data_IF_652065539169
#
_entry.id   IF_652065539169
#
_cell.length_a   1.000
_cell.length_b   1.000
_cell.length_c   1.000
_cell.angle_alpha   90.00
_cell.angle_beta   90.00
_cell.angle_gamma   90.00
#
_symmetry.space_group_name_H-M   'P 1'
#
loop_
_entity.id
_entity.type
_entity.pdbx_description
1 polymer ?
#
# COMPACT_ATOMS: atom_id res chain seq x y z
N UNK A 1 4.79 5.02 -16.27
CA UNK A 1 5.80 5.44 -14.99
C UNK A 1 4.98 4.62 -14.31
N UNK A 2 6.13 4.19 -13.32
CA UNK A 2 5.63 4.07 -12.27
C UNK A 2 5.24 5.39 -11.00
N UNK A 3 4.63 5.53 -10.25
CA UNK A 3 4.33 6.38 -8.90
C UNK A 3 4.42 5.93 -7.72
N UNK A 4 5.84 6.33 -7.12
CA UNK A 4 6.20 6.06 -6.02
C UNK A 4 6.02 7.03 -4.73
N UNK A 5 6.23 6.93 -3.80
CA UNK A 5 6.42 7.83 -2.29
C UNK A 5 7.03 8.89 -2.19
N UNK A 6 8.11 8.76 -3.01
CA UNK A 6 9.24 10.18 -3.63
C UNK A 6 9.03 10.70 -5.39
N UNK A 7 9.26 9.65 -5.97
CA UNK A 7 9.36 10.61 -7.22
C UNK A 7 8.58 9.14 -8.42
N UNK A 8 8.14 10.24 -9.43
CA UNK A 8 7.60 8.87 -10.19
C UNK A 8 8.60 7.97 -10.79
N UNK A 9 8.93 6.68 -11.03
CA UNK A 9 9.84 5.60 -11.79
C UNK A 9 9.84 5.80 -13.46
N UNK A 10 10.11 5.31 -14.14
CA UNK A 10 10.54 4.62 -15.73
C UNK A 10 10.29 2.99 -15.12
N UNK A 11 9.75 2.62 -15.50
CA UNK A 11 9.76 1.14 -15.70
C UNK A 11 10.49 0.20 -16.11
N UNK A 12 10.81 0.88 -17.29
CA UNK A 12 12.23 0.41 -17.93
C UNK A 12 13.42 0.26 -17.32
N UNK A 13 13.86 1.02 -16.21
CA UNK A 13 14.74 1.49 -15.72
C UNK A 13 14.93 0.41 -14.23
N UNK A 14 14.12 -0.51 -13.90
CA UNK A 14 14.03 -0.85 -12.90
C UNK A 14 14.47 -2.11 -13.56
N UNK A 15 15.47 -2.57 -12.69
CA UNK A 15 15.93 -4.12 -12.67
C UNK A 15 16.14 -5.15 -12.04
N UNK A 16 15.87 -4.59 -10.40
CA UNK A 16 15.13 -5.10 -9.30
C UNK A 16 13.92 -6.35 -9.76
N UNK A 17 13.84 -6.79 -8.29
CA UNK A 17 12.22 -7.46 -8.00
C UNK A 17 11.40 -6.67 -7.44
N UNK A 18 10.10 -7.37 -7.38
CA UNK A 18 9.06 -6.23 -6.82
C UNK A 18 8.60 -7.49 -5.53
N UNK A 19 8.37 -7.14 -4.51
CA UNK A 19 7.57 -7.46 -3.12
C UNK A 19 5.89 -6.99 -3.42
N UNK A 20 4.81 -8.16 -3.96
CA UNK A 20 3.92 -7.67 -4.52
C UNK A 20 2.64 -6.95 -3.56
N UNK A 21 2.86 -7.41 -2.18
CA UNK A 21 1.82 -7.39 -0.89
C UNK A 21 2.72 -7.10 0.39
N UNK A 22 3.14 -5.96 0.90
CA UNK A 22 3.62 -5.93 2.13
C UNK A 22 3.33 -4.70 3.07
N UNK A 23 3.23 -5.00 4.32
CA UNK A 23 3.35 -3.72 5.26
C UNK A 23 4.69 -2.64 5.71
N UNK A 24 4.89 -2.05 5.69
CA UNK A 24 5.97 -1.59 5.94
C UNK A 24 5.65 -0.46 7.61
N UNK A 25 4.65 -0.08 7.82
CA UNK A 25 4.65 1.31 8.97
C UNK A 25 2.92 1.92 8.97
N UNK A 26 2.82 2.04 10.40
CA UNK A 26 1.59 2.12 11.07
C UNK A 26 2.14 3.90 11.93
N UNK A 27 1.10 4.47 11.51
CA UNK A 27 0.79 5.42 13.05
C UNK A 27 0.74 4.69 14.45
N UNK A 28 1.16 4.71 15.21
CA UNK A 28 1.02 4.59 16.61
C UNK A 28 0.28 5.78 17.36
N UNK A 29 -0.26 5.78 18.26
CA UNK A 29 -1.18 6.52 19.40
C UNK A 29 0.10 6.48 20.42
N UNK A 30 0.01 7.49 21.51
CA UNK A 30 0.68 7.65 22.33
C UNK A 30 0.61 6.17 23.58
N UNK A 31 -0.68 6.03 23.72
CA UNK A 31 -0.69 4.62 24.78
C UNK A 31 -0.10 3.70 23.37
N UNK A 32 -0.24 3.52 22.30
CA UNK A 32 0.47 2.35 21.82
C UNK A 32 1.84 2.11 22.12
N UNK A 33 2.85 3.47 21.73
CA UNK A 33 3.85 3.36 22.15
C UNK A 33 4.67 3.83 23.91
N UNK A 34 3.58 3.72 24.72
CA UNK A 34 3.71 3.07 26.40
C UNK A 34 3.42 1.16 26.01
N UNK A 35 2.55 1.13 25.78
CA UNK A 35 2.27 -0.48 25.56
C UNK A 35 3.49 -1.18 24.73
N UNK A 36 3.84 -0.86 23.62
CA UNK A 36 4.95 -1.28 23.00
C UNK A 36 6.31 -1.42 23.90
N UNK A 37 6.77 -0.37 24.74
CA UNK A 37 7.95 -0.15 25.45
C UNK A 37 7.53 -1.08 27.13
N UNK A 38 6.19 -1.22 27.53
CA UNK A 38 6.12 -2.20 28.49
C UNK A 38 6.31 -3.41 28.43
N UNK A 39 5.45 -3.87 27.05
CA UNK A 39 5.58 -5.38 26.35
C UNK A 39 6.05 -6.02 25.55
N UNK A 40 7.74 -5.71 25.19
CA UNK A 40 8.41 -5.92 24.10
C UNK A 40 8.41 -6.91 23.69
N UNK A 41 8.22 -7.48 22.33
CA UNK A 41 8.39 -8.91 21.57
C UNK A 41 10.09 -9.56 22.36
N UNK A 42 10.43 -10.44 22.51
CA UNK A 42 11.46 -11.15 23.26
C UNK A 42 11.50 -12.36 22.82
N UNK A 43 12.35 -13.15 22.71
CA UNK A 43 12.71 -14.63 22.46
C UNK A 43 11.84 -15.51 23.63
N UNK A 44 11.51 -15.45 24.50
CA UNK A 44 10.84 -15.33 25.95
C UNK A 44 9.64 -15.60 25.44
N UNK A 45 8.94 -14.70 24.87
CA UNK A 45 7.23 -14.61 24.77
C UNK A 45 7.39 -15.11 23.11
N UNK A 46 8.02 -14.78 22.35
CA UNK A 46 7.46 -15.43 20.46
C UNK A 46 6.79 -16.28 20.54
N UNK A 47 6.81 -16.98 21.18
CA UNK A 47 5.86 -18.38 21.03
C UNK A 47 4.47 -17.78 21.60
N UNK A 48 4.45 -17.22 22.83
CA UNK A 48 2.86 -16.49 22.75
C UNK A 48 2.53 -15.78 21.67
N UNK A 49 3.42 -15.03 21.25
CA UNK A 49 3.18 -14.01 20.12
C UNK A 49 2.60 -14.37 18.49
N UNK A 50 3.45 -15.82 18.57
CA UNK A 50 3.29 -16.65 17.14
C UNK A 50 1.58 -17.10 17.23
N UNK A 51 1.21 -17.84 18.48
CA UNK A 51 -0.11 -18.38 18.70
C UNK A 51 -1.36 -17.86 19.04
N UNK A 52 -0.80 -16.70 19.36
CA UNK A 52 -1.84 -15.99 20.10
C UNK A 52 -2.48 -14.73 18.86
N UNK A 53 -1.97 -14.42 17.78
CA UNK A 53 -2.34 -14.10 16.62
C UNK A 53 -2.32 -12.26 17.06
N UNK A 54 -3.50 -12.25 16.83
CA UNK A 54 -4.18 -10.74 16.73
C UNK A 54 -4.60 -9.94 18.30
N UNK A 55 -5.17 -11.61 18.95
CA UNK A 55 -6.12 -11.55 20.03
C UNK A 55 -5.61 -11.41 21.74
N UNK A 56 -3.77 -11.65 21.36
CA UNK A 56 -3.59 -11.47 22.51
C UNK A 56 -2.63 -10.54 23.25
N UNK A 57 -2.36 -10.35 24.43
CA UNK A 57 -2.02 -9.16 25.12
C UNK A 57 -0.81 -8.37 24.70
N UNK A 58 0.04 -9.38 23.77
CA UNK A 58 1.21 -8.92 23.01
C UNK A 58 0.83 -8.51 21.49
N UNK A 59 -0.54 -8.35 21.26
CA UNK A 59 -0.82 -8.05 19.78
C UNK A 59 -0.40 -6.46 19.36
N UNK A 60 -0.48 -5.38 20.15
CA UNK A 60 -0.50 -4.28 19.96
C UNK A 60 1.30 -4.23 19.86
N UNK A 61 2.17 -4.90 20.47
CA UNK A 61 3.67 -4.93 20.13
C UNK A 61 3.95 -5.41 18.68
N UNK A 62 2.79 -6.35 18.20
CA UNK A 62 3.75 -7.16 17.34
C UNK A 62 3.12 -6.47 15.63
N UNK A 63 2.46 -5.06 16.14
CA UNK A 63 2.48 -3.98 14.89
C UNK A 63 3.73 -3.55 14.72
N UNK A 64 3.77 -3.36 13.19
CA UNK A 64 5.12 -2.70 12.68
C UNK A 64 4.71 -0.64 12.73
N UNK A 65 5.39 -0.68 14.00
CA UNK A 65 5.34 1.02 14.19
C UNK A 65 6.35 1.78 14.40
N UNK A 66 7.81 0.76 14.05
CA UNK A 66 8.90 1.57 13.99
C UNK A 66 9.59 1.67 12.52
N UNK A 67 9.66 3.11 12.11
CA UNK A 67 10.23 3.44 11.09
C UNK A 67 11.65 2.77 10.75
N UNK A 68 12.58 2.75 11.94
CA UNK A 68 14.48 1.94 12.13
C UNK A 68 13.97 1.02 11.85
N UNK A 69 13.09 -0.24 12.46
CA UNK A 69 13.52 -1.91 12.11
C UNK A 69 12.59 -1.94 10.50
N UNK A 70 11.73 -1.08 10.16
CA UNK A 70 11.25 -1.18 8.61
C UNK A 70 12.86 -0.83 7.72
N UNK A 71 13.41 0.36 8.18
CA UNK A 71 14.79 0.80 7.19
C UNK A 71 15.87 -0.15 7.25
N UNK A 72 16.19 -0.78 8.24
CA UNK A 72 17.21 -1.47 9.00
C UNK A 72 17.47 -3.04 7.77
N UNK A 73 15.38 -3.34 7.46
CA UNK A 73 15.22 -4.88 7.06
C UNK A 73 15.31 -4.28 5.28
N UNK A 74 14.55 -3.39 5.06
CA UNK A 74 14.68 -3.15 3.77
C UNK A 74 15.95 -2.55 3.15
N UNK A 75 16.72 -2.03 4.25
CA UNK A 75 18.14 -1.13 3.73
C UNK A 75 19.70 -3.11 3.42
N UNK A 76 18.87 -3.72 4.35
CA UNK A 76 19.93 -5.29 4.11
C UNK A 76 19.04 -5.70 3.01
N UNK A 77 17.87 -6.04 2.74
CA UNK A 77 17.27 -6.64 1.20
C UNK A 77 17.41 -5.85 0.34
N UNK A 78 18.05 -4.58 0.14
CA UNK A 78 18.55 -3.87 -0.89
C UNK A 78 19.51 -4.11 -1.33
N UNK A 79 20.59 -4.62 -0.11
CA UNK A 79 22.38 -4.67 -0.60
C UNK A 79 22.27 -6.00 -1.37
N UNK A 80 21.43 -6.79 -1.11
CA UNK A 80 21.43 -8.19 -1.63
C UNK A 80 20.70 -8.43 -2.83
N UNK A 81 18.97 -7.68 -3.50
CA UNK A 81 18.80 -7.91 -4.46
C UNK A 81 18.50 -6.28 -5.58
N UNK A 82 19.83 -5.24 -4.90
CA UNK A 82 19.87 -4.59 -5.77
C UNK A 82 18.64 -3.50 -6.33
N UNK A 83 18.09 -3.25 -7.01
CA UNK A 83 17.18 -2.18 -7.37
C UNK A 83 15.90 -2.83 -7.10
N UNK A 84 14.97 -2.59 -6.16
CA UNK A 84 13.66 -3.33 -5.04
C UNK A 84 12.48 -2.45 -5.22
N UNK A 85 11.54 -2.88 -5.43
CA UNK A 85 10.31 -2.17 -5.43
C UNK A 85 9.41 -3.23 -4.49
N UNK A 86 8.52 -1.69 -3.64
CA UNK A 86 7.68 -2.72 -2.90
C UNK A 86 6.40 -2.12 -2.57
N UNK A 87 5.25 -2.87 -3.26
CA UNK A 87 4.07 -2.41 -3.08
C UNK A 87 3.33 -2.54 -1.50
N UNK A 88 2.99 -1.32 -0.79
CA UNK A 88 2.96 -0.94 0.42
C UNK A 88 1.19 -1.09 0.71
N UNK A 89 0.88 -1.93 1.32
CA UNK A 89 -0.29 -2.43 1.34
C UNK A 89 -1.27 -2.07 2.61
N UNK A 90 -0.84 -1.14 3.76
CA UNK A 90 -1.72 -0.86 4.97
C UNK A 90 -2.48 -0.08 4.66
N UNK A 91 -3.75 0.00 5.20
CA UNK A 91 -4.60 1.11 4.81
C UNK A 91 -4.96 1.85 6.07
N UNK A 92 -5.81 3.36 5.07
CA UNK A 92 -5.85 4.59 6.19
C UNK A 92 -6.24 4.16 7.40
N UNK A 93 -7.21 3.48 7.78
CA UNK A 93 -7.68 2.48 8.64
C UNK A 93 -7.30 1.94 9.56
N UNK A 94 -5.91 1.29 9.05
CA UNK A 94 -4.61 0.51 9.77
C UNK A 94 -3.70 1.28 10.32
N UNK A 95 -3.67 3.12 10.37
CA UNK A 95 -2.95 4.00 10.63
C UNK A 95 -2.14 4.16 9.34
N UNK A 96 -1.98 3.64 8.09
CA UNK A 96 -0.80 4.03 6.93
C UNK A 96 -0.22 6.14 7.23
N UNK A 97 1.19 6.06 7.40
CA UNK A 97 1.90 6.63 7.32
C UNK A 97 2.80 7.20 6.38
N UNK A 98 1.92 7.94 5.44
CA UNK A 98 2.54 8.67 3.92
C UNK A 98 3.68 9.35 3.97
N UNK A 99 4.35 9.72 5.03
CA UNK A 99 5.15 10.86 5.62
C UNK A 99 6.53 9.69 6.07
N UNK A 100 6.29 8.71 6.94
CA UNK A 100 7.03 7.75 7.29
C UNK A 100 7.46 7.03 6.10
N UNK A 101 6.74 6.85 5.56
CA UNK A 101 7.24 5.82 3.94
C UNK A 101 8.19 6.41 3.33
N UNK A 102 7.69 7.97 2.96
CA UNK A 102 9.17 8.54 2.29
C UNK A 102 10.19 8.99 3.11
N UNK A 103 10.03 8.81 4.23
CA UNK A 103 11.70 8.77 5.10
C UNK A 103 11.87 6.97 4.97
N UNK A 104 11.36 6.19 5.27
CA UNK A 104 11.31 5.02 4.75
C UNK A 104 12.18 4.53 3.34
N UNK A 105 11.62 4.95 2.36
CA UNK A 105 12.37 4.97 1.06
C UNK A 105 13.55 5.76 1.01
N UNK A 106 13.52 7.10 1.52
CA UNK A 106 14.89 7.90 1.43
C UNK A 106 15.94 7.16 1.98
N UNK A 107 15.65 6.18 3.19
CA UNK A 107 16.69 6.00 4.07
C UNK A 107 17.42 4.96 3.84
N UNK A 108 16.53 4.15 3.05
CA UNK A 108 16.85 2.38 2.64
C UNK A 108 17.21 2.01 1.35
N UNK A 109 16.50 3.46 0.59
CA UNK A 109 17.30 3.67 -1.05
C UNK A 109 15.58 2.38 -1.72
N UNK A 110 14.84 2.24 -1.12
CA UNK A 110 14.13 1.32 -1.89
C UNK A 110 12.65 2.33 -2.02
N UNK A 111 12.39 1.47 -3.22
CA UNK A 111 11.15 2.75 -3.92
C UNK A 111 10.25 1.56 -3.69
N UNK A 112 9.23 2.71 -2.74
CA UNK A 112 8.09 2.34 -1.85
C UNK A 112 6.77 2.85 -3.05
N UNK A 113 5.55 2.03 -3.89
CA UNK A 113 4.56 1.92 -3.99
C UNK A 113 3.55 2.04 -3.28
N UNK A 114 3.11 3.11 -2.53
CA UNK A 114 1.92 3.09 -1.74
C UNK A 114 0.68 2.93 -2.13
N UNK A 115 -0.38 2.58 -1.70
CA UNK A 115 -1.95 2.33 -1.77
C UNK A 115 -2.77 3.49 -1.69
N UNK A 116 -3.29 3.30 -2.51
CA UNK A 116 -4.51 4.39 -2.18
C UNK A 116 -6.21 3.43 -1.79
N UNK A 117 -6.13 3.91 -0.54
CA UNK A 117 -7.18 3.56 0.25
C UNK A 117 -8.54 3.99 0.59
N UNK A 118 -9.57 3.93 0.88
CA UNK A 118 -10.92 4.44 1.40
C UNK A 118 -10.78 4.55 2.64
N UNK A 119 -11.64 5.70 3.18
CA UNK A 119 -11.62 5.68 4.94
C UNK A 119 -13.00 5.29 4.99
N UNK A 120 -12.69 3.69 5.73
CA UNK A 120 -13.50 2.61 6.45
C UNK A 120 -14.29 3.15 7.73
N UNK A 121 -15.68 3.58 7.92
CA UNK A 121 -16.17 4.15 9.09
C UNK A 121 -16.25 3.01 9.88
N UNK A 122 -16.07 3.68 11.40
CA UNK A 122 -16.00 2.33 12.47
C UNK A 122 -17.58 1.77 12.71
N UNK A 123 -18.41 2.19 11.99
CA UNK A 123 -19.58 1.55 11.87
C UNK A 123 -20.67 2.62 12.47
N UNK A 124 -20.58 3.65 13.12
CA UNK A 124 -21.29 4.73 14.23
C UNK A 124 -21.30 5.80 12.96
N UNK A 125 -20.69 6.39 11.88
CA UNK A 125 -20.70 7.23 10.49
C UNK A 125 -21.71 6.11 9.30
N UNK A 126 -22.28 6.83 8.43
CA UNK A 126 -22.88 6.14 7.21
C UNK A 126 -21.59 6.16 6.35
N UNK A 127 -21.60 4.90 5.90
CA UNK A 127 -20.65 4.96 4.35
C UNK A 127 -20.31 6.15 3.48
N UNK A 128 -19.78 6.68 2.94
CA UNK A 128 -20.14 7.64 2.21
C UNK A 128 -20.31 7.32 0.63
N UNK A 129 -20.95 7.96 -0.06
CA UNK A 129 -21.63 7.09 -1.14
C UNK A 129 -20.00 7.08 -2.29
N UNK A 130 -20.33 6.15 -3.28
CA UNK A 130 -19.24 5.80 -4.14
C UNK A 130 -18.45 6.66 -4.68
N UNK A 131 -19.25 7.71 -5.22
CA UNK A 131 -19.22 9.21 -6.26
C UNK A 131 -17.54 9.32 -5.48
N UNK A 132 -17.85 9.56 -4.09
CA UNK A 132 -17.59 10.68 -3.10
C UNK A 132 -16.34 9.64 -2.88
N UNK A 133 -16.27 8.37 -2.75
CA UNK A 133 -15.15 7.66 -2.49
C UNK A 133 -13.68 7.23 -3.43
N UNK A 134 -14.55 7.21 -5.02
CA UNK A 134 -14.15 7.47 -6.00
C UNK A 134 -12.90 8.52 -6.05
N UNK A 135 -13.85 9.80 -6.07
CA UNK A 135 -12.72 11.26 -5.76
C UNK A 135 -11.92 11.54 -4.50
N UNK A 136 -11.91 10.29 -3.69
CA UNK A 136 -10.90 10.40 -2.73
C UNK A 136 -9.79 10.07 -3.42
N UNK A 137 -10.13 9.02 -3.64
CA UNK A 137 -9.03 7.41 -4.26
C UNK A 137 -8.77 8.29 -5.32
N UNK A 138 -8.92 8.78 -6.78
CA UNK A 138 -8.56 9.38 -7.40
C UNK A 138 -7.49 10.61 -6.90
N UNK A 139 -7.88 11.56 -6.22
CA UNK A 139 -7.69 12.37 -5.41
C UNK A 139 -5.82 11.87 -4.93
N UNK A 140 -5.60 10.59 -4.37
CA UNK A 140 -4.71 10.15 -3.72
C UNK A 140 -3.84 9.22 -5.00
N UNK A 141 -4.69 9.30 -5.79
CA UNK A 141 -3.17 8.68 -6.81
C UNK A 141 -3.10 9.48 -7.45
N UNK A 142 -3.88 10.69 -8.08
CA UNK A 142 -3.02 11.82 -9.29
C UNK A 142 -2.28 13.11 -8.13
N UNK A 143 -3.19 13.23 -7.30
CA UNK A 143 -2.61 14.33 -6.57
C UNK A 143 -1.98 14.34 -5.25
N UNK A 144 -2.01 12.86 -4.43
CA UNK A 144 -1.25 12.53 -3.36
C UNK A 144 -1.57 13.24 -2.14
N UNK A 145 -1.22 13.00 -1.43
CA UNK A 145 -1.27 13.07 0.39
C UNK A 145 -0.95 14.42 0.73
N UNK A 146 -1.32 14.78 2.05
CA UNK A 146 -0.60 15.64 2.68
C UNK A 146 0.72 14.84 3.56
N UNK A 147 1.62 14.92 3.91
CA UNK A 147 2.03 14.47 4.75
C UNK A 147 1.88 15.62 6.05
N UNK A 148 1.31 14.55 7.08
CA UNK A 148 1.36 15.31 8.09
C UNK A 148 2.70 15.30 8.88
N UNK A 149 2.83 16.42 9.24
CA UNK A 149 4.23 16.73 9.96
C UNK A 149 4.65 15.50 11.14
N UNK A 150 5.48 14.71 11.15
CA UNK A 150 5.20 13.51 12.29
C UNK A 150 6.32 14.33 13.33
N UNK A 151 5.10 13.84 14.58
CA UNK A 151 5.88 14.40 15.59
C UNK A 151 7.29 13.76 16.03
N UNK A 152 8.37 14.69 16.17
CA UNK A 152 9.79 14.97 15.74
C UNK A 152 10.19 13.92 17.20
N UNK A 153 10.98 12.22 16.41
CA UNK A 153 11.88 11.73 16.83
C UNK A 153 12.70 12.26 17.10
N UNK A 154 13.01 13.56 17.77
CA UNK A 154 14.89 13.79 18.08
C UNK A 154 15.74 13.29 18.10
N UNK A 155 16.12 13.15 16.94
CA UNK A 155 18.06 13.24 16.35
C UNK A 155 18.64 14.19 15.44
N UNK A 156 19.87 14.92 15.91
CA UNK A 156 19.92 15.82 15.00
C UNK A 156 20.79 15.31 13.56
N UNK A 157 20.21 15.61 12.77
CA UNK A 157 20.32 15.00 11.30
C UNK A 157 20.83 16.43 10.38
N UNK A 158 22.16 16.69 10.60
CA UNK A 158 22.78 17.26 9.25
C UNK A 158 22.51 16.92 7.50
N UNK A 159 21.15 16.87 7.39
CA UNK A 159 21.09 17.10 5.89
C UNK A 159 20.08 17.79 5.36
N UNK A 160 20.39 18.55 4.52
CA UNK A 160 19.74 19.62 3.78
C UNK A 160 18.68 19.29 2.82
N UNK A 161 17.02 19.57 3.94
CA UNK A 161 15.84 19.31 3.33
C UNK A 161 15.82 20.14 2.00
N UNK A 162 14.92 19.76 0.98
CA UNK A 162 14.59 20.26 -0.33
C UNK A 162 14.16 21.55 0.02
N UNK A 163 14.85 22.69 -1.55
CA UNK A 163 14.51 23.69 -0.48
C UNK A 163 13.00 24.79 -1.56
N UNK A 164 11.85 23.44 -1.39
CA UNK A 164 10.66 24.01 -2.23
C UNK A 164 9.64 23.59 -0.35
N UNK A 165 9.63 24.74 -0.05
CA UNK A 165 8.20 24.34 1.38
C UNK A 165 6.73 24.79 0.76
N UNK A 166 6.38 23.62 -0.05
CA UNK A 166 5.31 23.15 -0.40
C UNK A 166 5.48 21.45 0.18
N UNK A 167 4.30 21.43 1.10
CA UNK A 167 4.64 19.77 1.75
C UNK A 167 4.67 19.28 0.52
N UNK A 168 5.37 18.33 0.58
CA UNK A 168 5.94 17.28 -0.62
C UNK A 168 4.28 16.60 -0.29
N UNK A 169 3.72 16.21 -1.53
CA UNK A 169 2.56 15.35 -1.54
C UNK A 169 3.19 14.15 -1.96
N UNK A 170 2.69 13.50 -1.24
CA UNK A 170 2.92 11.93 -1.36
C UNK A 170 2.00 10.91 -2.31
N UNK A 171 2.31 10.72 -3.48
CA UNK A 171 0.93 10.00 -4.05
C UNK A 171 0.89 8.47 -3.96
N UNK A 172 0.47 8.09 -3.98
CA UNK A 172 -0.03 6.64 -4.01
C UNK A 172 -0.14 5.59 -5.94
N UNK A 173 0.19 4.93 -5.89
CA UNK A 173 0.27 4.14 -7.14
C UNK A 173 -0.54 2.84 -7.19
N UNK A 174 -1.67 2.46 -6.59
CA UNK A 174 -2.67 1.90 -7.11
C UNK A 174 -3.67 1.32 -5.83
N UNK A 175 -4.88 1.18 -6.40
CA UNK A 175 -5.67 1.06 -5.37
C UNK A 175 -5.89 -0.14 -4.72
N UNK A 176 -6.59 -0.32 -2.98
CA UNK A 176 -6.50 -1.13 -2.30
C UNK A 176 -7.81 -1.17 -1.98
N UNK A 177 -8.56 -2.17 -1.62
CA UNK A 177 -9.22 -2.78 -1.05
C UNK A 177 -9.36 -4.11 -0.31
N UNK A 178 -9.10 -4.44 1.39
CA UNK A 178 -9.03 -5.28 1.96
C UNK A 178 -10.64 -5.33 2.18
N UNK A 179 -10.70 -7.17 2.52
CA UNK A 179 -11.84 -7.86 1.85
C UNK A 179 -11.94 -8.72 3.63
N UNK A 180 -12.50 -8.85 4.25
CA UNK A 180 -13.05 -9.43 5.35
C UNK A 180 -13.95 -10.23 5.49
N UNK A 181 -13.79 -11.44 6.06
CA UNK A 181 -15.19 -12.07 6.21
C UNK A 181 -16.12 -11.65 7.59
N UNK A 182 -17.25 -10.92 7.32
CA UNK A 182 -18.22 -10.02 8.50
C UNK A 182 -18.72 -10.86 9.57
N UNK A 183 -18.41 -12.49 9.27
CA UNK A 183 -18.32 -13.60 10.61
C UNK A 183 -16.99 -13.78 11.08
N UNK A 184 -15.85 -13.51 10.42
CA UNK A 184 -14.40 -13.20 11.32
C UNK A 184 -14.63 -11.68 12.44
N UNK A 185 -15.01 -12.27 13.81
CA UNK A 185 -15.01 -11.45 14.99
C UNK A 185 -13.74 -10.63 15.24
N UNK A 186 -13.13 -10.02 14.01
CA UNK A 186 -12.06 -9.32 14.00
C UNK A 186 -12.26 -7.85 14.13
N UNK A 187 -12.50 -7.21 15.45
CA UNK A 187 -12.86 -5.85 15.23
C UNK A 187 -11.59 -5.18 15.19
N UNK A 188 -10.74 -4.75 14.49
CA UNK A 188 -9.48 -3.84 14.13
C UNK A 188 -9.13 -2.88 15.29
N UNK A 189 -10.73 -2.27 15.78
CA UNK A 189 -10.50 -1.22 16.64
C UNK A 189 -11.35 -1.25 17.50
N UNK A 190 -10.87 -1.46 18.52
CA UNK A 190 -11.49 -1.02 20.33
C UNK A 190 -10.49 -1.58 21.21
N UNK A 191 -10.19 -0.34 21.79
CA UNK A 191 -9.16 -0.39 22.57
C UNK A 191 -10.52 -0.21 24.11
N UNK A 192 -11.16 -1.58 24.22
CA UNK A 192 -11.83 -1.91 25.59
C UNK A 192 -11.72 -3.06 26.15
N UNK A 193 -10.67 -2.64 27.40
CA UNK A 193 -10.29 -3.78 28.45
C UNK A 193 -11.52 -4.27 28.77
N UNK A 194 -12.45 -5.46 28.40
CA UNK A 194 -13.02 -6.14 28.95
C UNK A 194 -12.93 -7.30 27.98
N UNK A 195 -12.47 -8.85 28.89
CA UNK A 195 -12.62 -9.95 28.41
C UNK A 195 -14.17 -10.51 28.54
N UNK A 196 -14.34 -10.56 27.40
CA UNK A 196 -15.94 -11.58 27.46
C UNK A 196 -15.25 -12.82 26.89
N UNK A 197 -15.41 -14.20 28.05
CA UNK A 197 -15.23 -14.93 27.88
C UNK A 197 -16.51 -16.24 27.34
N UNK A 198 -16.47 -16.04 26.08
CA UNK A 198 -17.66 -16.89 24.99
C UNK A 198 -17.07 -17.55 23.89
N UNK A 199 -17.02 -19.05 23.72
CA UNK A 199 -16.42 -19.62 22.51
C UNK A 199 -17.57 -19.67 22.15
N UNK A 200 -17.89 -19.42 20.63
CA UNK A 200 -18.77 -19.73 19.80
C UNK A 200 -18.81 -21.10 19.64
N UNK A 201 -19.89 -21.57 19.59
CA UNK A 201 -19.92 -23.47 19.33
C UNK A 201 -19.57 -23.63 17.94
N UNK A 202 -18.97 -24.72 17.96
CA UNK A 202 -18.33 -24.93 16.28
C UNK A 202 -19.57 -25.46 15.25
N UNK A 203 -20.79 -25.71 15.47
CA UNK A 203 -22.47 -25.84 14.80
C UNK A 203 -22.44 -24.58 14.41
N UNK A 204 -22.22 -23.34 14.57
CA UNK A 204 -22.65 -22.06 13.73
C UNK A 204 -21.76 -21.55 12.21
N UNK A 205 -20.67 -22.13 12.58
CA UNK A 205 -19.62 -22.35 11.52
C UNK A 205 -20.21 -22.68 10.12
N UNK A 206 -21.30 -23.64 10.14
CA UNK A 206 -21.50 -24.37 8.85
C UNK A 206 -22.78 -23.87 8.50
N UNK A 207 -23.96 -23.16 9.00
CA UNK A 207 -25.16 -22.62 8.85
C UNK A 207 -25.28 -21.58 8.10
N UNK A 208 -24.38 -20.53 7.75
CA UNK A 208 -24.45 -18.96 6.96
C UNK A 208 -23.59 -19.12 5.68
N UNK A 209 -24.68 -19.64 4.72
CA UNK A 209 -24.26 -19.33 3.23
C UNK A 209 -24.51 -18.02 2.42
N UNK A 210 -24.52 -17.11 3.60
CA UNK A 210 -24.59 -15.97 2.79
C UNK A 210 -23.45 -14.74 2.12
N UNK A 211 -24.04 -15.04 0.84
CA UNK A 211 -22.37 -14.59 -0.28
C UNK A 211 -22.71 -12.99 -0.36
N UNK A 212 -23.26 -12.66 0.29
CA UNK A 212 -23.92 -11.33 0.44
C UNK A 212 -22.99 -10.36 0.90
N UNK A 213 -22.30 -9.28 0.15
CA UNK A 213 -21.41 -8.35 0.74
C UNK A 213 -21.94 -7.11 1.30
N UNK A 214 -21.40 -6.94 2.73
CA UNK A 214 -21.92 -5.86 3.44
C UNK A 214 -22.32 -4.67 2.89
N UNK A 215 -23.27 -4.12 2.79
CA UNK A 215 -23.27 -2.73 2.04
C UNK A 215 -22.52 -1.90 2.06
N UNK A 216 -21.85 -1.69 2.88
CA UNK A 216 -20.15 -0.23 3.03
C UNK A 216 -19.57 -1.24 2.49
N UNK A 217 -19.26 -2.44 2.21
CA UNK A 217 -17.98 -2.69 1.53
C UNK A 217 -18.48 -2.93 0.00
N UNK A 218 -19.86 -2.73 -0.80
CA UNK A 218 -20.31 -2.70 -1.97
C UNK A 218 -20.21 -1.38 -1.98
N UNK A 219 -20.37 -0.18 -1.55
CA UNK A 219 -19.50 1.60 -1.54
C UNK A 219 -18.18 1.42 -1.68
N UNK A 220 -17.27 0.55 -0.91
CA UNK A 220 -16.07 0.93 -1.38
C UNK A 220 -15.74 0.18 -2.44
N UNK A 221 -16.36 -0.87 -3.11
CA UNK A 221 -15.84 -1.96 -4.24
C UNK A 221 -15.80 -1.26 -5.74
N UNK A 222 -17.16 -0.11 -5.50
CA UNK A 222 -17.51 0.60 -6.84
C UNK A 222 -17.26 1.96 -7.21
N UNK A 223 -16.95 2.60 -5.82
CA UNK A 223 -15.52 3.93 -5.92
C UNK A 223 -14.44 3.30 -6.16
N UNK A 224 -14.18 2.62 -5.72
CA UNK A 224 -12.40 1.89 -6.35
C UNK A 224 -12.72 1.55 -7.97
N UNK A 225 -13.42 0.95 -8.44
CA UNK A 225 -13.50 0.48 -9.56
C UNK A 225 -14.01 2.04 -10.74
N UNK A 226 -14.85 2.97 -9.95
CA UNK A 226 -14.88 4.05 -10.91
C UNK A 226 -13.21 5.11 -10.28
N UNK A 227 -12.79 5.02 -9.66
CA UNK A 227 -11.40 5.45 -9.27
C UNK A 227 -10.10 4.77 -10.57
N UNK A 228 -10.29 3.66 -10.38
CA UNK A 228 -9.50 2.47 -11.49
C UNK A 228 -10.06 3.07 -12.98
N UNK A 229 -11.49 3.47 -13.26
CA UNK A 229 -11.83 3.78 -14.48
C UNK A 229 -11.28 5.02 -15.20
N UNK A 230 -11.25 6.10 -14.14
CA UNK A 230 -11.00 7.06 -14.19
C UNK A 230 -9.18 7.09 -14.58
N UNK A 231 -8.54 6.86 -13.93
CA UNK A 231 -7.59 6.66 -13.71
C UNK A 231 -6.69 5.86 -14.47
N UNK A 232 -6.80 4.60 -14.80
CA UNK A 232 -5.97 3.28 -14.99
C UNK A 232 -5.37 2.63 -13.89
N UNK A 233 -5.29 3.05 -12.32
CA UNK A 233 -4.56 2.53 -11.98
C UNK A 233 -4.62 1.26 -11.26
N UNK A 234 -4.17 0.09 -10.97
CA UNK A 234 -4.43 -0.94 -10.75
C UNK A 234 -5.24 -1.48 -9.48
N UNK A 235 -6.21 -2.28 -9.66
CA UNK A 235 -6.99 -2.14 -8.46
C UNK A 235 -6.55 -3.43 -7.82
N UNK A 236 -5.93 -3.91 -6.07
CA UNK A 236 -5.86 -5.11 -5.81
C UNK A 236 -6.90 -5.06 -4.55
N UNK A 237 -7.25 -6.00 -4.73
CA UNK A 237 -8.84 -7.03 -3.89
C UNK A 237 -7.59 -7.92 -2.68
N UNK A 238 -7.40 -7.59 -1.54
CA UNK A 238 -6.72 -7.92 -0.67
C UNK A 238 -7.70 -9.16 0.28
N UNK A 239 -7.73 -10.19 0.16
CA UNK A 239 -8.65 -11.35 1.13
C UNK A 239 -7.99 -11.66 1.72
N UNK A 240 -8.73 -11.53 3.36
CA UNK A 240 -8.23 -12.45 4.43
C UNK A 240 -8.49 -13.85 3.87
N UNK A 241 -7.32 -14.72 4.88
CA UNK A 241 -6.97 -16.52 4.21
C UNK A 241 -8.19 -17.45 4.73
N UNK A 242 -9.18 -16.35 5.39
CA UNK A 242 -10.65 -17.51 5.62
C UNK A 242 -11.70 -17.25 4.51
N UNK A 243 -11.62 -16.33 3.70
CA UNK A 243 -12.57 -15.80 3.02
C UNK A 243 -12.97 -16.54 1.81
N UNK A 244 -14.22 -17.41 2.10
CA UNK A 244 -14.89 -18.54 1.09
C UNK A 244 -14.80 -18.04 -0.42
N UNK A 245 -14.38 -19.15 -1.40
CA UNK A 245 -14.55 -18.97 -2.84
C UNK A 245 -15.71 -18.61 -3.15
N UNK A 246 -16.66 -18.86 -2.41
CA UNK A 246 -17.81 -18.30 -3.18
C UNK A 246 -18.20 -16.81 -3.39
N UNK A 247 -17.59 -16.06 -2.32
CA UNK A 247 -17.48 -14.60 -1.67
C UNK A 247 -16.09 -14.02 -2.89
N UNK A 248 -15.14 -14.44 -2.77
CA UNK A 248 -14.18 -14.52 -3.77
C UNK A 248 -14.83 -14.14 -5.91
N UNK A 249 -15.38 -15.34 -5.70
CA UNK A 249 -15.99 -15.20 -7.00
C UNK A 249 -17.06 -14.13 -7.12
N UNK A 250 -18.49 -13.76 -5.85
CA UNK A 250 -18.73 -13.22 -6.48
C UNK A 250 -18.60 -11.39 -6.55
N UNK A 251 -17.34 -10.99 -5.72
CA UNK A 251 -16.53 -10.22 -5.72
C UNK A 251 -16.02 -9.32 -7.05
N UNK A 252 -15.49 -10.86 -7.60
CA UNK A 252 -15.21 -10.61 -8.54
C UNK A 252 -16.02 -10.07 -9.99
N UNK A 253 -17.16 -10.89 -9.95
CA UNK A 253 -18.34 -10.87 -10.91
C UNK A 253 -18.62 -9.66 -10.64
N UNK A 254 -18.74 -9.18 -9.59
CA UNK A 254 -20.11 -7.71 -9.72
C UNK A 254 -18.92 -6.88 -9.95
N UNK A 255 -17.26 -6.77 -9.72
CA UNK A 255 -16.38 -5.68 -10.31
C UNK A 255 -16.53 -5.70 -12.24
N UNK A 256 -16.56 -7.10 -12.31
CA UNK A 256 -16.31 -7.05 -14.09
C UNK A 256 -18.07 -6.32 -14.56
N UNK A 257 -18.70 -6.89 -13.70
CA UNK A 257 -20.25 -6.10 -14.23
C UNK A 257 -19.65 -4.25 -14.31
N UNK A 258 -19.42 -3.92 -13.21
CA UNK A 258 -19.16 -2.70 -12.94
C UNK A 258 -18.32 -1.54 -14.13
N UNK A 259 -17.62 -2.66 -14.64
CA UNK A 259 -16.25 -2.36 -15.38
C UNK A 259 -17.26 -2.28 -16.71
N UNK A 260 -17.92 -3.17 -17.05
CA UNK A 260 -18.79 -3.18 -18.25
C UNK A 260 -19.50 -2.06 -18.35
N UNK A 261 -20.36 -2.17 -16.88
CA UNK A 261 -21.16 -0.28 -16.95
C UNK A 261 -20.43 1.25 -17.40
N UNK A 262 -19.45 0.61 -16.68
CA UNK A 262 -18.39 2.10 -17.43
C UNK A 262 -18.05 2.29 -18.56
N UNK A 263 -17.59 1.21 -19.54
CA UNK A 263 -17.02 1.10 -20.65
C UNK A 263 -17.76 1.38 -21.67
N UNK A 264 -19.28 1.28 -21.14
CA UNK A 264 -20.20 1.63 -22.18
C UNK A 264 -20.43 3.55 -21.99
N UNK A 265 -20.44 3.61 -20.94
CA UNK A 265 -20.20 5.25 -21.06
C UNK A 265 -19.44 6.15 -21.96
N UNK A 266 -18.70 5.68 -22.49
CA UNK A 266 -17.73 6.20 -23.48
C UNK A 266 -16.83 6.85 -23.29
N UNK A 267 -15.79 6.17 -21.95
CA UNK A 267 -14.52 7.02 -21.79
C UNK A 267 -13.46 5.91 -22.19
N UNK A 268 -12.29 5.98 -22.33
CA UNK A 268 -11.66 4.90 -23.09
C UNK A 268 -11.78 3.22 -23.39
N UNK A 269 -10.46 3.28 -24.15
CA UNK A 269 -10.32 2.03 -24.62
C UNK A 269 -10.94 0.73 -24.24
N UNK A 270 -11.85 -0.17 -24.58
CA UNK A 270 -12.22 -1.27 -24.70
C UNK A 270 -10.86 -2.89 -24.28
N UNK A 271 -10.93 -2.80 -22.73
CA UNK A 271 -10.43 -3.52 -22.06
C UNK A 271 -10.40 -4.17 -20.56
N UNK A 272 -10.50 -4.81 -20.40
CA UNK A 272 -10.69 -5.41 -18.71
C UNK A 272 -9.49 -4.75 -17.94
N UNK A 273 -9.85 -3.74 -17.18
CA UNK A 273 -8.90 -3.43 -16.41
C UNK A 273 -8.32 -4.34 -15.68
N UNK A 274 -7.21 -4.12 -15.02
CA UNK A 274 -5.95 -4.95 -13.99
C UNK A 274 -6.42 -5.29 -12.64
N UNK A 275 -7.23 -6.80 -12.01
CA UNK A 275 -7.60 -6.53 -10.72
C UNK A 275 -6.56 -7.91 -10.58
N UNK A 276 -5.57 -7.31 -9.11
CA UNK A 276 -4.98 -8.26 -8.47
C UNK A 276 -5.67 -9.07 -7.54
N UNK A 277 -5.81 -10.58 -7.43
CA UNK A 277 -6.54 -10.82 -6.19
C UNK A 277 -5.25 -11.51 -5.11
N UNK A 278 -5.14 -10.40 -3.96
CA UNK A 278 -4.43 -11.06 -3.49
C UNK A 278 -5.17 -11.79 -2.13
N UNK A 279 -4.04 -13.44 -1.48
CA UNK A 279 -4.62 -13.91 -0.35
C UNK A 279 -4.55 -15.35 -1.19
N UNK A 280 -4.47 -15.25 -2.24
CA UNK A 280 -4.36 -16.77 -2.77
C UNK A 280 -3.11 -18.07 -2.83
N UNK A 281 -2.67 -18.09 -1.51
CA UNK A 281 -1.82 -19.14 -1.16
C UNK A 281 -2.37 -20.65 -0.83
N UNK A 282 -4.07 -20.76 -1.12
CA UNK A 282 -4.61 -21.90 -1.30
C UNK A 282 -4.74 -22.59 -0.06
N UNK A 283 -5.13 -21.61 1.11
CA UNK A 283 -6.11 -22.28 2.25
C UNK A 283 -7.26 -23.27 2.22
N UNK A 284 -8.17 -24.04 2.80
CA UNK A 284 -8.76 -24.99 2.48
C UNK A 284 -10.21 -24.36 1.87
N UNK A 285 -10.37 -23.70 1.60
CA UNK A 285 -11.68 -22.80 0.73
C UNK A 285 -10.76 -22.31 -0.97
N UNK A 286 -9.48 -22.56 -0.99
CA UNK A 286 -9.16 -22.17 -2.14
C UNK A 286 -8.61 -23.66 -3.11
N UNK A 287 -9.32 -24.36 -4.04
CA UNK A 287 -8.87 -25.34 -4.64
C UNK A 287 -7.67 -24.93 -5.98
N UNK A 288 -6.68 -25.57 -6.18
CA UNK A 288 -6.02 -25.50 -7.64
C UNK A 288 -7.13 -25.24 -8.92
N UNK A 289 -8.32 -26.04 -8.55
CA UNK A 289 -8.71 -25.96 -10.06
C UNK A 289 -10.30 -25.26 -10.19
N UNK A 290 -9.78 -23.81 -8.67
CA UNK A 290 -10.98 -23.35 -8.84
C UNK A 290 -10.31 -21.94 -9.12
N UNK A 291 -8.68 -21.86 -9.04
CA UNK A 291 -7.69 -20.96 -9.08
C UNK A 291 -7.53 -20.81 -10.57
N UNK A 292 -7.14 -22.18 -11.42
CA UNK A 292 -7.70 -22.66 -12.68
C UNK A 292 -8.69 -22.14 -13.42
N UNK A 293 -9.24 -22.32 -13.17
CA UNK A 293 -10.82 -22.42 -13.66
C UNK A 293 -11.14 -20.06 -13.80
N UNK A 294 -11.04 -19.51 -12.32
CA UNK A 294 -10.72 -18.14 -12.56
C UNK A 294 -10.14 -17.46 -13.21
N UNK A 295 -8.54 -17.83 -13.57
CA UNK A 295 -7.87 -17.28 -14.65
C UNK A 295 -8.12 -17.88 -15.81
N UNK A 296 -9.29 -18.72 -16.28
CA UNK A 296 -9.20 -19.30 -17.67
C UNK A 296 -10.46 -18.38 -17.81
N UNK A 297 -11.27 -17.97 -17.43
CA UNK A 297 -12.60 -17.55 -17.61
C UNK A 297 -12.84 -16.19 -17.43
N UNK A 298 -11.56 -15.84 -16.68
CA UNK A 298 -11.94 -14.31 -16.36
C UNK A 298 -10.47 -13.51 -16.56
N UNK A 299 -10.69 -12.61 -18.05
CA UNK A 299 -9.45 -11.47 -18.14
C UNK A 299 -9.34 -10.50 -17.23
N UNK A 300 -7.45 -10.30 -17.76
CA UNK A 300 -7.51 -9.07 -16.42
C UNK A 300 -7.08 -9.36 -14.77
N UNK A 301 -7.35 -10.79 -14.57
CA UNK A 301 -7.42 -11.11 -12.99
C UNK A 301 -5.93 -11.68 -13.10
N UNK A 302 -4.88 -11.27 -11.95
CA UNK A 302 -3.53 -11.71 -11.32
C UNK A 302 -3.59 -12.03 -10.32
N UNK A 303 -3.49 -13.47 -9.67
CA UNK A 303 -3.39 -13.95 -8.61
C UNK A 303 -2.09 -13.28 -7.64
N UNK A 304 -2.33 -12.63 -6.26
CA UNK A 304 -0.83 -12.53 -5.72
C UNK A 304 -1.17 -13.97 -4.87
N UNK A 305 -0.07 -14.66 -4.52
CA UNK A 305 0.93 -15.49 -3.32
C UNK A 305 1.36 -15.12 -2.86
N UNK A 306 0.98 -13.94 -1.47
CA UNK A 306 1.36 -13.30 -0.52
C UNK A 306 1.44 -13.98 1.28
N UNK A 307 1.67 -15.15 1.16
CA UNK A 307 1.85 -15.22 2.84
C UNK A 307 3.55 -16.81 2.58
N UNK A 308 4.10 -16.02 1.64
CA UNK A 308 5.55 -16.98 2.12
C UNK A 308 5.99 -17.37 3.26
N UNK A 309 7.08 -18.21 3.61
CA UNK A 309 7.62 -17.97 4.98
C UNK A 309 6.53 -17.46 6.38
N UNK A 310 5.24 -17.60 6.34
CA UNK A 310 4.82 -18.14 7.17
C UNK A 310 4.51 -19.33 7.80
N UNK A 311 4.63 -19.37 9.38
CA UNK A 311 4.97 -20.34 10.22
C UNK A 311 3.76 -19.89 11.47
N UNK A 312 3.05 -19.13 11.31
CA UNK A 312 2.29 -19.18 12.40
C UNK A 312 0.93 -20.23 12.19
N UNK A 313 0.42 -20.23 13.88
CA UNK A 313 -0.84 -21.54 13.79
C UNK A 313 -1.46 -20.52 14.99
N UNK A 314 -3.01 -20.45 14.65
CA UNK A 314 -3.95 -20.13 15.26
C UNK A 314 -4.45 -21.02 15.68
N UNK A 315 -5.38 -21.42 17.20
CA UNK A 315 -5.90 -22.52 17.34
C UNK A 315 -7.27 -21.96 16.93
N UNK A 316 -7.79 -23.02 16.47
CA UNK A 316 -9.58 -23.14 15.84
C UNK A 316 -9.34 -22.20 14.50
N UNK A 317 -8.52 -22.01 13.80
CA UNK A 317 -8.27 -21.02 12.40
C UNK A 317 -7.60 -22.41 11.40
N UNK A 318 -7.94 -22.42 9.92
CA UNK A 318 -6.87 -23.08 9.14
C UNK A 318 -5.74 -22.50 8.82
N UNK A 319 -4.50 -23.67 8.71
CA UNK A 319 -3.56 -23.54 8.36
C UNK A 319 -2.83 -22.79 7.34
N UNK A 320 -1.83 -22.21 7.39
CA UNK A 320 -1.28 -21.56 5.91
C UNK A 320 -0.43 -22.60 5.25
N UNK A 321 -0.47 -22.85 4.48
CA UNK A 321 0.19 -23.74 3.27
C UNK A 321 1.39 -23.50 3.94
N UNK A 322 2.29 -24.81 3.54
CA UNK A 322 3.69 -24.61 3.15
C UNK A 322 3.95 -23.87 2.02
N UNK A 323 5.51 -23.43 2.26
CA UNK A 323 5.99 -22.91 1.04
C UNK A 323 6.10 -23.61 0.04
N UNK A 324 6.52 -24.93 -0.09
CA UNK A 324 6.40 -25.91 -0.71
C UNK A 324 5.33 -26.20 -1.05
N UNK A 325 4.23 -26.33 -0.71
CA UNK A 325 2.67 -26.61 -1.22
C UNK A 325 1.92 -25.58 -2.04
N UNK A 326 2.42 -24.31 -1.74
CA UNK A 326 2.59 -23.02 -2.30
C UNK A 326 3.03 -22.88 -4.06
N UNK A 327 4.76 -22.90 -3.73
CA UNK A 327 5.21 -23.41 -4.72
C UNK A 327 4.41 -24.52 -5.81
N UNK A 328 4.33 -25.77 -5.78
CA UNK A 328 3.71 -26.75 -6.45
C UNK A 328 2.27 -26.38 -7.28
N UNK A 329 1.66 -25.22 -6.20
CA UNK A 329 0.49 -25.37 -7.19
C UNK A 329 0.94 -23.81 -7.96
N UNK A 330 1.67 -22.76 -7.72
CA UNK A 330 2.17 -21.90 -8.61
C UNK A 330 2.44 -22.66 -9.90
N UNK A 331 4.03 -23.77 -9.68
CA UNK A 331 4.35 -24.88 -10.52
C UNK A 331 3.25 -25.38 -11.42
N UNK A 332 1.96 -25.86 -11.17
CA UNK A 332 0.89 -26.17 -11.86
C UNK A 332 -0.31 -25.18 -12.66
N UNK A 333 0.00 -24.17 -12.63
CA UNK A 333 -0.53 -22.97 -12.62
C UNK A 333 0.10 -22.31 -13.94
N UNK A 334 1.63 -22.43 -14.15
CA UNK A 334 2.31 -21.92 -14.54
C UNK A 334 2.44 -23.13 -16.19
N UNK A 335 2.36 -24.43 -15.51
CA UNK A 335 2.31 -25.75 -16.74
C UNK A 335 1.04 -25.21 -17.32
N UNK A 336 -0.19 -24.64 -17.15
CA UNK A 336 -1.34 -24.40 -17.72
C UNK A 336 -1.08 -23.13 -18.06
N UNK A 337 0.06 -22.39 -18.27
CA UNK A 337 0.04 -21.34 -19.09
C UNK A 337 -0.07 -20.12 -18.19
N UNK A 338 -0.46 -20.14 -16.97
CA UNK A 338 -0.69 -18.85 -16.11
C UNK A 338 0.76 -17.98 -15.70
N UNK A 339 1.76 -18.07 -16.10
CA UNK A 339 2.63 -17.46 -15.74
C UNK A 339 2.53 -16.03 -16.11
N UNK A 340 2.05 -15.04 -16.60
CA UNK A 340 2.00 -13.97 -16.65
C UNK A 340 0.78 -13.18 -16.11
N UNK A 341 0.13 -14.23 -15.13
CA UNK A 341 -0.90 -13.90 -14.02
C UNK A 341 -0.41 -13.84 -12.60
N UNK A 342 0.87 -14.08 -12.28
CA UNK A 342 0.81 -14.69 -10.97
C UNK A 342 1.56 -13.44 -10.54
N UNK A 343 1.69 -13.28 -9.29
CA UNK A 343 3.03 -12.64 -8.78
C UNK A 343 2.92 -13.35 -7.15
N UNK A 344 4.20 -13.19 -6.56
CA UNK A 344 4.55 -13.13 -5.25
C UNK A 344 5.31 -12.76 -4.24
N UNK A 345 4.95 -12.59 -3.22
CA UNK A 345 5.14 -12.00 -1.79
C UNK A 345 5.58 -12.47 -0.74
N UNK A 346 6.03 -11.82 0.11
CA UNK A 346 5.97 -12.89 1.63
C UNK A 346 4.98 -12.26 2.65
N UNK A 347 4.23 -10.78 2.12
CA UNK A 347 3.58 -10.45 3.04
C UNK A 347 3.34 -10.36 4.37
N UNK A 348 4.53 -9.41 4.51
CA UNK A 348 4.82 -9.14 5.82
C UNK A 348 4.24 -8.33 6.59
N UNK A 349 3.26 -7.93 7.49
CA UNK A 349 2.19 -7.19 8.23
C UNK A 349 2.55 -7.25 9.99
N UNK A 350 3.40 -7.42 10.43
CA UNK A 350 3.49 -7.96 11.41
C UNK A 350 4.83 -7.74 12.16
N UNK A 351 5.35 -7.65 13.00
CA UNK A 351 7.18 -7.39 13.45
C UNK A 351 7.41 -8.87 13.96
N UNK A 352 6.99 -9.81 14.10
CA UNK A 352 6.95 -11.38 14.29
C UNK A 352 7.53 -12.10 12.89
N UNK A 353 7.33 -11.53 11.32
CA UNK A 353 7.68 -11.52 10.40
C UNK A 353 8.79 -11.06 9.85
N UNK A 354 9.08 -10.51 9.91
CA UNK A 354 10.70 -9.42 10.38
C UNK A 354 12.06 -10.48 11.00
N UNK A 355 12.86 -10.29 10.11
CA UNK A 355 14.64 -11.36 10.29
C UNK A 355 15.03 -10.86 12.30
N UNK A 356 14.79 -10.07 12.50
CA UNK A 356 15.30 -9.61 13.28
C UNK A 356 14.39 -10.31 15.30
N UNK A 357 12.87 -10.52 14.67
CA UNK A 357 12.34 -11.07 15.57
C UNK A 357 11.51 -12.67 15.49
N UNK A 358 12.68 -13.50 14.06
CA UNK A 358 12.99 -14.75 13.76
C UNK A 358 11.89 -15.07 12.99
N UNK A 359 11.50 -14.39 12.05
CA UNK A 359 10.32 -14.10 11.24
C UNK A 359 11.66 -14.00 9.94
N UNK A 360 10.72 -14.32 8.60
CA UNK A 360 11.73 -14.37 6.76
C UNK A 360 12.14 -13.32 7.00
N UNK A 361 11.28 -12.48 6.63
CA UNK A 361 11.49 -11.00 6.66
C UNK A 361 10.48 -10.94 4.86
N UNK A 362 11.27 -9.53 4.32
CA UNK A 362 10.82 -9.08 3.10
C UNK A 362 10.78 -10.13 2.06
N UNK A 363 12.16 -10.27 1.84
CA UNK A 363 13.28 -10.84 1.18
C UNK A 363 12.84 -12.71 0.66
N UNK A 364 11.90 -12.88 1.51
CA UNK A 364 11.91 -14.53 1.77
C UNK A 364 11.20 -15.11 0.39
N UNK A 365 9.72 -14.48 0.03
CA UNK A 365 9.22 -15.18 -1.24
C UNK A 365 10.55 -14.72 -2.58
N UNK A 366 11.06 -13.86 -2.39
CA UNK A 366 12.27 -13.56 -3.70
C UNK A 366 13.79 -14.69 -3.92
N UNK A 367 13.74 -14.78 -2.48
CA UNK A 367 15.21 -15.58 -2.33
C UNK A 367 15.13 -17.01 -1.76
N UNK A 368 13.68 -17.67 -1.58
CA UNK A 368 13.76 -18.82 -1.43
C UNK A 368 12.54 -19.58 -2.19
N UNK A 369 11.62 -18.61 -2.83
CA UNK A 369 10.66 -19.25 -3.50
C UNK A 369 11.05 -19.53 -4.93
N UNK A 370 12.22 -18.25 -5.51
CA UNK A 370 12.71 -18.93 -6.89
C UNK A 370 13.32 -20.17 -7.15
N UNK A 371 14.08 -20.69 -6.73
CA UNK A 371 15.33 -21.83 -6.22
C UNK A 371 14.06 -23.22 -6.14
N UNK A 372 13.14 -23.53 -5.27
CA UNK A 372 11.81 -24.07 -5.48
C UNK A 372 11.71 -24.56 -6.83
N UNK A 373 10.68 -23.22 -7.42
CA UNK A 373 9.89 -23.45 -8.71
C UNK A 373 10.60 -23.38 -10.05
N UNK A 374 12.06 -23.65 -9.67
CA UNK A 374 12.77 -23.82 -10.72
C UNK A 374 13.09 -25.46 -10.71
N UNK A 375 13.36 -26.23 -9.51
CA UNK A 375 13.38 -27.40 -9.21
C UNK A 375 12.25 -28.29 -9.56
N UNK A 376 11.09 -27.56 -9.64
CA UNK A 376 9.14 -27.91 -10.05
C UNK A 376 9.12 -27.53 -11.63
N UNK A 377 10.31 -27.39 -12.05
CA UNK A 377 10.50 -27.14 -13.45
C UNK A 377 9.78 -25.68 -14.17
N UNK A 378 9.51 -24.87 -13.06
CA UNK A 378 8.99 -23.54 -14.00
C UNK A 378 10.54 -23.53 -14.86
N UNK A 379 10.35 -22.02 -15.58
CA UNK A 379 11.60 -21.32 -16.83
C UNK A 379 11.80 -20.25 -15.71
N UNK A 380 13.11 -20.21 -16.29
CA UNK A 380 13.55 -18.78 -15.06
C UNK A 380 13.53 -17.77 -16.03
N UNK A 381 12.16 -17.66 -16.81
CA UNK A 381 11.79 -16.36 -17.63
C UNK A 381 10.14 -16.36 -16.87
N UNK A 382 9.93 -17.60 -16.68
CA UNK A 382 8.11 -17.60 -16.00
C UNK A 382 8.43 -16.77 -14.35
N UNK A 383 9.75 -17.28 -13.79
CA UNK A 383 10.34 -16.71 -12.22
C UNK A 383 10.00 -15.34 -12.69
N UNK A 384 11.24 -15.06 -13.38
CA UNK A 384 11.07 -13.27 -13.72
C UNK A 384 9.86 -12.34 -13.67
N UNK A 385 8.80 -13.21 -14.61
CA UNK A 385 7.83 -12.73 -15.05
C UNK A 385 6.83 -12.39 -13.70
N UNK A 386 7.17 -13.74 -12.58
CA UNK A 386 6.18 -13.13 -11.38
C UNK A 386 6.55 -12.68 -10.23
N UNK A 387 8.36 -12.64 -9.94
CA UNK A 387 9.26 -11.96 -9.17
C UNK A 387 9.12 -10.27 -9.77
N UNK A 388 8.90 -10.33 -10.91
CA UNK A 388 9.59 -8.33 -11.48
C UNK A 388 8.18 -8.28 -12.38
N UNK A 389 8.54 -9.12 -13.64
CA UNK A 389 7.81 -8.04 -14.76
C UNK A 389 6.28 -8.23 -15.02
N UNK A 390 4.96 -8.93 -14.46
CA UNK A 390 3.82 -8.95 -14.19
C UNK A 390 3.85 -7.48 -13.59
N UNK A 391 4.45 -7.10 -12.31
CA UNK A 391 3.95 -6.28 -11.44
C UNK A 391 4.12 -4.94 -12.00
N UNK A 392 5.16 -4.95 -13.09
CA UNK A 392 5.92 -3.65 -13.19
C UNK A 392 4.93 -3.23 -14.40
N UNK A 393 4.75 -4.29 -15.45
CA UNK A 393 3.09 -4.22 -15.70
C UNK A 393 2.09 -3.47 -15.90
N UNK A 394 1.85 -3.74 -14.48
CA UNK A 394 0.55 -3.76 -13.68
C UNK A 394 0.68 -2.07 -13.06
N UNK A 395 1.79 -1.65 -12.60
CA UNK A 395 2.11 -0.69 -12.03
C UNK A 395 2.54 0.65 -13.01
N UNK A 396 2.88 0.36 -14.59
CA UNK A 396 3.19 1.21 -15.64
C UNK A 396 2.16 1.77 -16.13
N UNK A 397 1.20 2.85 -15.29
CA UNK A 397 0.09 3.10 -15.73
C UNK A 397 0.07 4.75 -15.41
N UNK A 398 0.88 5.44 -14.86
CA UNK A 398 1.25 6.75 -14.18
C UNK A 398 1.58 7.72 -15.43
N UNK A 399 0.94 8.83 -16.02
CA UNK A 399 1.77 9.80 -16.27
C UNK A 399 1.42 10.87 -15.94
N UNK A 400 2.31 11.45 -15.63
CA UNK A 400 2.94 13.19 -15.11
C UNK A 400 2.03 12.98 -15.53
N UNK A 401 1.28 14.61 -15.31
CA UNK A 401 0.93 15.88 -15.61
C UNK A 401 1.70 16.28 -16.53
N UNK A 402 2.03 16.86 -17.85
CA UNK A 402 2.34 17.96 -18.38
C UNK A 402 3.24 18.94 -17.04
N UNK A 403 4.66 18.98 -17.38
CA UNK A 403 5.16 20.11 -16.31
C UNK A 403 4.76 21.45 -17.06
N UNK A 404 4.15 22.34 -15.48
CA UNK A 404 3.28 23.28 -15.97
C UNK A 404 4.08 24.18 -15.92
N UNK A 405 4.34 24.75 -17.77
CA UNK A 405 4.33 25.45 -18.54
C UNK A 405 3.65 27.11 -17.40
N UNK A 406 5.16 27.49 -16.95
CA UNK A 406 4.56 29.01 -16.02
C UNK A 406 4.96 30.03 -17.03
N UNK A 407 3.11 30.56 -17.11
CA UNK A 407 3.59 31.69 -18.05
C UNK A 407 4.25 32.54 -18.31
N UNK A 408 5.23 32.99 -19.56
CA UNK A 408 6.10 34.25 -19.83
C UNK A 408 6.06 35.28 -18.77
N UNK A 409 4.70 36.32 -18.55
CA UNK A 409 4.25 36.96 -17.84
C UNK A 409 4.26 36.78 -15.95
N UNK A 410 4.51 35.66 -15.96
CA UNK A 410 4.87 35.45 -14.34
C UNK A 410 5.87 36.53 -14.04
N UNK A 411 5.78 37.12 -12.99
CA UNK A 411 6.97 37.41 -12.52
C UNK A 411 7.45 36.67 -11.40
N UNK A 412 8.94 36.89 -11.33
CA UNK A 412 9.86 35.85 -10.07
C UNK A 412 9.43 37.26 -8.62
N UNK A 413 8.93 36.57 -7.74
CA UNK A 413 9.06 37.63 -6.25
C UNK A 413 10.59 37.54 -5.76
N UNK A 414 10.68 38.88 -5.31
CA UNK A 414 12.04 39.39 -5.22
C UNK A 414 12.88 38.61 -3.90
N UNK A 415 11.88 38.02 -3.13
CA UNK A 415 11.92 37.60 -1.67
C UNK A 415 11.98 36.16 -1.33
N UNK A 416 10.60 35.46 -2.12
CA UNK A 416 10.73 34.33 -1.72
C UNK A 416 11.00 33.19 -3.45
N UNK A 417 11.37 33.79 -4.19
CA UNK A 417 11.58 33.49 -5.92
C UNK A 417 10.23 32.95 -6.61
N UNK A 418 9.20 32.49 -6.03
CA UNK A 418 7.98 32.25 -6.22
C UNK A 418 7.90 33.42 -7.63
N UNK A 419 7.27 32.53 -8.91
CA UNK A 419 6.64 32.73 -9.41
C UNK A 419 5.26 32.86 -9.29
N UNK A 420 4.30 34.32 -9.88
CA UNK A 420 2.87 34.47 -9.58
C UNK A 420 2.78 35.41 -10.35
N UNK A 421 0.93 35.43 -10.75
CA UNK A 421 1.13 36.36 -11.86
C UNK A 421 0.29 37.78 -11.69
N UNK A 422 1.47 39.17 -11.73
CA UNK A 422 1.10 40.20 -11.30
C UNK A 422 -0.10 40.44 -11.99
N UNK A 423 -1.09 40.54 -10.68
CA UNK A 423 -2.56 40.99 -10.56
C UNK A 423 -2.55 42.54 -10.03
N UNK A 424 -2.59 43.80 -10.89
CA UNK A 424 -2.37 45.05 -10.28
C UNK A 424 -3.26 45.36 -9.38
N UNK A 425 -2.58 45.69 -8.05
CA UNK A 425 -3.41 45.87 -6.38
C UNK A 425 -2.53 44.96 -5.83
N UNK A 426 -3.19 43.52 -6.06
CA UNK A 426 -2.71 42.24 -5.61
C UNK A 426 -1.32 42.12 -5.12
N UNK A 427 0.22 42.99 -5.88
CA UNK A 427 1.09 42.29 -6.02
C UNK A 427 1.83 44.34 -5.38
N UNK A 428 2.97 44.12 -4.72
CA UNK A 428 3.85 44.76 -4.45
C UNK A 428 5.39 45.31 -4.95
N UNK A 429 5.27 46.33 -5.24
CA UNK A 429 6.33 47.25 -6.13
C UNK A 429 7.71 48.18 -4.70
N UNK A 430 9.00 47.90 -4.98
CA UNK A 430 9.34 48.38 -3.39
C UNK A 430 10.93 48.73 -3.92
N UNK A 431 11.62 50.03 -4.86
CA UNK A 431 12.90 50.10 -5.66
C UNK A 431 12.95 49.69 -6.96
N UNK A 432 13.44 48.55 -7.59
CA UNK A 432 13.88 47.65 -8.15
C UNK A 432 13.11 46.45 -7.78
N UNK A 433 12.30 45.76 -6.97
CA UNK A 433 12.01 44.63 -6.37
C UNK A 433 10.44 44.47 -6.55
N UNK A 434 9.94 43.40 -6.45
CA UNK A 434 8.85 42.35 -6.85
C UNK A 434 8.33 42.03 -5.94
N UNK A 435 6.89 41.92 -5.17
CA UNK A 435 6.81 40.93 -4.34
C UNK A 435 4.97 40.57 -4.42
N UNK A 436 5.21 38.74 -4.50
CA UNK A 436 3.81 38.25 -4.83
C UNK A 436 2.68 38.81 -3.43
N UNK A 437 3.02 39.27 -2.29
CA UNK A 437 2.31 39.24 -0.89
C UNK A 437 3.07 40.40 -0.19
N UNK A 438 2.22 41.54 0.62
CA UNK A 438 3.41 42.11 1.83
C UNK A 438 4.16 41.44 3.06
N UNK A 439 3.73 39.97 2.96
CA UNK A 439 4.66 39.57 4.10
C UNK A 439 6.14 39.49 3.24
N UNK A 440 5.98 39.03 2.09
CA UNK A 440 7.79 39.31 1.15
C UNK A 440 7.91 40.23 1.40
N UNK A 441 7.37 41.67 1.16
CA UNK A 441 7.87 42.51 1.47
C UNK A 441 8.28 43.20 2.55
N UNK A 442 7.88 42.74 3.85
CA UNK A 442 8.17 42.81 4.99
C UNK A 442 9.60 42.18 5.12
N UNK A 443 9.70 40.96 4.78
CA UNK A 443 10.51 40.04 5.55
C UNK A 443 11.87 41.12 4.84
N UNK A 444 11.83 41.49 3.09
CA UNK A 444 13.04 41.79 2.39
C UNK A 444 13.70 43.50 3.60
N UNK A 445 11.98 43.94 3.92
CA UNK A 445 12.44 45.41 4.36
C UNK A 445 13.47 44.75 5.68
N UNK A 446 12.94 43.83 6.38
CA UNK A 446 13.55 43.81 7.57
C UNK A 446 15.06 43.23 7.88
N UNK A 447 15.33 43.45 6.37
CA UNK A 447 17.29 42.66 6.32
C UNK A 447 17.79 44.10 5.20
N UNK A 448 16.92 45.04 5.31
CA UNK A 448 17.40 46.23 5.06
C UNK A 448 17.55 46.09 3.26
N UNK A 449 16.57 45.30 2.55
CA UNK A 449 16.91 45.47 1.32
C UNK A 449 18.01 44.96 0.65
N UNK A 450 18.60 44.76 1.06
CA UNK A 450 20.19 43.88 0.43
C UNK A 450 19.99 42.62 -0.95
N UNK A 451 21.02 43.17 -2.15
CA UNK A 451 20.62 43.02 -2.88
C UNK A 451 21.18 40.37 -3.00
N UNK A 452 21.84 40.80 -1.60
CA UNK A 452 22.19 39.43 -1.57
C UNK A 452 21.21 38.61 -0.31
N UNK A 453 20.00 39.46 0.16
CA UNK A 453 19.12 39.22 0.91
C UNK A 453 18.02 38.40 -0.05
N UNK A 454 17.91 36.86 -0.36
CA UNK A 454 16.93 36.11 -0.35
C UNK A 454 16.75 35.54 0.17
N UNK A 455 15.21 35.26 0.51
CA UNK A 455 14.77 34.92 1.55
C UNK A 455 15.52 33.49 2.01
N UNK A 456 15.99 32.77 3.02
CA UNK A 456 16.18 31.85 3.27
C UNK A 456 15.18 30.94 3.31
N UNK A 457 14.39 29.97 2.30
CA UNK A 457 13.23 29.42 2.44
C UNK A 457 13.25 28.80 4.08
N UNK A 458 12.37 29.81 4.74
CA UNK A 458 11.32 28.87 5.99
C UNK A 458 10.90 28.05 5.36
N UNK A 459 11.80 26.66 6.63
CA UNK A 459 10.88 25.39 7.05
C UNK A 459 9.49 25.19 7.20
#
# INVERSE_FOLDING_TARGET
MIATVLNPLDAGSITGNCCSREELLHKASAATMKALHENPITLANLTEVRSSGERGRLAASNRLFSLDESVQELASLKKDEGGLIIMECSERSDGRDPSGLAEISRRSGVSIVMAASAKQTDGTAPQPAPDSIGKDLEHQLLFGEHGSPSHSHSAPTTAAAPADGAASRIQAGFILVKLYDSNSSYPLHQGSTEATTAAPAESALLAHGDSSIAGGTSAVLEGAVKAQHTTGAPLMLAFSHFVRWPRVKATLEMIAEQQRDTADAGTCASGSRPVIVAGMHGGVSQSLPDQAALLSNTKGVVLCFDCFGRVEWSPGSDYYPSDEESAVRIAELVRRGFAERIVISSGVSRRIHLSRFGGHGYGHALRTIPPRLLRLGVSAEDVALMTRTNMLRLLDWYSPPPPMEIPKDYLPCSWCQKRFEPVEGEYFHKFQFVYCRSKCLRGHRDTGFGADAVAKPTV
#
